data_IF_388964023703
#
_entry.id   IF_388964023703
#
_cell.length_a   1.000
_cell.length_b   1.000
_cell.length_c   1.000
_cell.angle_alpha   90.00
_cell.angle_beta   90.00
_cell.angle_gamma   90.00
#
_symmetry.space_group_name_H-M   'P 1'
#
loop_
_entity.id
_entity.type
_entity.pdbx_description
1 polymer ?
#
# COMPACT_ATOMS: atom_id res chain seq x y z
N UNK A 1 35.83 -15.54 -10.41
CA UNK A 1 35.03 -15.86 -10.43
C UNK A 1 33.99 -14.92 -9.87
N UNK A 2 34.48 -14.11 -8.92
CA UNK A 2 33.50 -12.84 -7.81
C UNK A 2 32.77 -11.98 -9.08
N UNK A 3 33.74 -11.70 -10.58
CA UNK A 3 32.96 -10.48 -11.35
C UNK A 3 31.50 -11.52 -12.20
N UNK A 4 31.42 -12.82 -12.21
CA UNK A 4 30.07 -13.66 -12.88
C UNK A 4 29.44 -13.40 -12.12
N UNK A 5 29.44 -13.65 -10.31
CA UNK A 5 28.70 -13.50 -9.87
C UNK A 5 27.83 -12.55 -9.40
N UNK A 6 28.91 -11.25 -9.61
CA UNK A 6 28.14 -9.79 -9.76
C UNK A 6 27.45 -9.13 -10.53
N UNK A 7 27.77 -9.93 -11.89
CA UNK A 7 27.14 -10.11 -13.27
C UNK A 7 25.83 -10.86 -13.15
N UNK A 8 26.13 -11.92 -12.73
CA UNK A 8 24.32 -12.32 -12.92
C UNK A 8 23.26 -11.74 -11.66
N UNK A 9 23.84 -11.10 -10.48
CA UNK A 9 23.16 -10.65 -9.69
C UNK A 9 22.24 -9.51 -9.86
N UNK A 10 23.41 -8.97 -10.62
CA UNK A 10 22.73 -7.41 -11.44
C UNK A 10 21.64 -8.22 -12.36
N UNK A 11 22.11 -9.04 -12.85
CA UNK A 11 20.88 -9.51 -14.15
C UNK A 11 19.46 -9.83 -13.43
N UNK A 12 19.66 -10.47 -12.33
CA UNK A 12 18.73 -11.53 -11.71
C UNK A 12 17.88 -9.86 -11.53
N UNK A 13 18.29 -9.17 -10.72
CA UNK A 13 17.71 -7.30 -10.25
C UNK A 13 17.06 -7.13 -11.37
N UNK A 14 17.43 -7.18 -12.56
CA UNK A 14 17.12 -5.65 -13.29
C UNK A 14 16.19 -6.75 -13.78
N UNK A 15 15.67 -7.94 -13.97
CA UNK A 15 14.98 -9.10 -15.21
C UNK A 15 13.90 -9.01 -14.07
N UNK A 16 13.61 -9.01 -12.67
CA UNK A 16 12.65 -8.55 -11.70
C UNK A 16 11.99 -7.10 -11.58
N UNK A 17 12.93 -6.62 -11.45
CA UNK A 17 12.63 -5.03 -11.76
C UNK A 17 11.77 -4.57 -12.82
N UNK A 18 12.51 -4.91 -13.71
CA UNK A 18 11.63 -4.69 -14.97
C UNK A 18 9.96 -5.68 -15.19
N UNK A 19 10.13 -6.73 -15.01
CA UNK A 19 8.79 -7.22 -14.54
C UNK A 19 8.12 -7.01 -13.45
N UNK A 20 8.16 -6.37 -12.11
CA UNK A 20 7.89 -5.65 -11.24
C UNK A 20 7.28 -4.24 -12.41
N UNK A 21 7.64 -3.36 -12.62
CA UNK A 21 7.58 -2.00 -13.24
C UNK A 21 6.24 -2.20 -14.53
N UNK A 22 6.59 -3.35 -15.05
CA UNK A 22 5.30 -3.34 -16.05
C UNK A 22 3.94 -4.27 -15.66
N UNK A 23 4.21 -4.96 -15.12
CA UNK A 23 2.79 -5.87 -13.90
C UNK A 23 2.50 -4.02 -12.97
N UNK A 24 3.28 -3.57 -12.08
CA UNK A 24 2.82 -2.38 -11.08
C UNK A 24 2.24 -0.94 -12.09
N UNK A 25 2.40 -1.03 -13.69
CA UNK A 25 2.05 -0.24 -14.57
C UNK A 25 0.51 -0.82 -14.80
N UNK A 26 0.87 -2.09 -15.54
CA UNK A 26 -0.51 -2.70 -16.34
C UNK A 26 -1.66 -2.78 -14.83
N UNK A 27 -1.59 -2.72 -13.81
CA UNK A 27 -2.48 -3.15 -12.60
C UNK A 27 -2.86 -1.77 -12.40
N UNK A 28 -2.10 -0.99 -11.98
CA UNK A 28 -2.66 0.29 -11.56
C UNK A 28 -3.49 1.19 -12.26
N UNK A 29 -3.30 1.47 -13.73
CA UNK A 29 -3.84 1.27 -15.27
C UNK A 29 -5.33 0.72 -15.25
N UNK A 30 -5.43 -0.42 -14.85
CA UNK A 30 -6.33 -1.46 -14.77
C UNK A 30 -7.38 -0.85 -13.72
N UNK A 31 -6.65 -0.78 -12.63
CA UNK A 31 -7.68 -0.32 -11.11
C UNK A 31 -8.42 0.97 -11.47
N UNK A 32 -7.63 2.16 -12.01
CA UNK A 32 -7.61 3.59 -12.18
C UNK A 32 -9.37 3.31 -13.52
N UNK A 33 -8.54 2.65 -14.23
CA UNK A 33 -10.17 2.75 -15.30
C UNK A 33 -11.34 1.74 -14.63
N UNK A 34 -11.32 1.11 -13.86
CA UNK A 34 -12.11 0.16 -13.15
C UNK A 34 -12.73 1.51 -12.38
N UNK A 35 -12.29 1.83 -11.82
CA UNK A 35 -12.70 2.73 -10.37
C UNK A 35 -13.33 3.84 -11.04
N UNK A 36 -13.10 4.77 -11.95
CA UNK A 36 -13.87 5.22 -12.78
C UNK A 36 -15.07 5.06 -13.55
N UNK A 37 -15.14 3.42 -13.79
CA UNK A 37 -16.25 3.21 -14.38
C UNK A 37 -17.46 2.50 -13.51
N UNK A 38 -17.08 1.86 -12.24
CA UNK A 38 -18.06 1.84 -11.14
C UNK A 38 -18.45 2.81 -10.18
N UNK A 39 -19.72 2.95 -10.48
CA UNK A 39 -20.17 4.17 -9.85
C UNK A 39 -20.91 3.31 -8.33
N UNK A 40 -20.92 1.98 -7.85
CA UNK A 40 -21.53 1.97 -6.96
C UNK A 40 -20.32 2.11 -5.51
N UNK A 41 -18.90 1.65 -5.99
CA UNK A 41 -18.30 2.35 -4.49
C UNK A 41 -18.69 3.76 -3.97
N UNK A 42 -18.25 3.91 -2.78
CA UNK A 42 -17.78 4.95 -1.85
C UNK A 42 -17.15 5.99 -2.55
N UNK A 43 -17.19 7.38 -2.73
CA UNK A 43 -16.38 8.40 -2.91
C UNK A 43 -15.37 8.38 -2.01
N UNK A 44 -15.32 8.16 -0.78
CA UNK A 44 -14.05 7.95 -0.13
C UNK A 44 -12.88 6.96 -0.41
N UNK A 45 -13.93 6.01 -0.71
CA UNK A 45 -13.17 4.69 -0.83
C UNK A 45 -12.45 4.57 -2.24
N UNK A 46 -13.46 5.48 -3.24
CA UNK A 46 -12.40 5.32 -4.78
C UNK A 46 -11.67 6.45 -4.71
N UNK A 47 -11.03 7.47 -3.84
CA UNK A 47 -10.54 8.76 -3.50
C UNK A 47 -8.65 8.03 -2.93
N UNK A 48 -9.35 7.11 -2.06
CA UNK A 48 -8.02 6.22 -1.21
C UNK A 48 -7.18 5.61 -2.15
N UNK A 49 -8.16 4.58 -2.38
CA UNK A 49 -8.01 3.80 -4.01
C UNK A 49 -7.18 4.38 -5.23
N UNK A 50 -7.77 5.49 -5.97
CA UNK A 50 -7.24 6.11 -6.92
C UNK A 50 -5.72 6.69 -6.34
N UNK A 51 -5.85 7.40 -5.12
CA UNK A 51 -4.62 7.82 -4.80
C UNK A 51 -3.55 6.65 -5.16
N UNK A 52 -3.44 5.32 -4.31
CA UNK A 52 -2.62 4.49 -4.16
C UNK A 52 -2.67 4.15 -5.87
N UNK A 53 -3.47 3.46 -6.70
CA UNK A 53 -3.13 3.24 -7.37
C UNK A 53 -2.18 4.42 -8.53
N UNK A 54 -2.24 5.69 -8.17
CA UNK A 54 -1.74 6.72 -8.99
C UNK A 54 -0.28 6.20 -8.12
N UNK A 55 0.16 6.22 -7.18
CA UNK A 55 1.40 6.56 -6.16
C UNK A 55 2.33 5.14 -7.06
N UNK A 56 1.52 4.29 -7.09
CA UNK A 56 1.93 2.99 -7.56
C UNK A 56 2.34 3.07 -8.88
N UNK A 57 1.67 3.48 -9.86
CA UNK A 57 2.03 3.65 -11.31
C UNK A 57 3.22 4.79 -11.11
N UNK A 58 2.96 5.65 -10.80
CA UNK A 58 4.51 6.97 -10.30
C UNK A 58 5.64 5.48 -10.30
N UNK A 59 5.68 4.82 -9.07
CA UNK A 59 6.50 4.29 -8.48
C UNK A 59 6.82 3.25 -10.16
N UNK A 60 6.02 2.44 -10.34
CA UNK A 60 6.21 1.61 -12.13
C UNK A 60 6.98 2.66 -13.32
N UNK A 61 5.76 3.83 -13.34
CA UNK A 61 6.68 4.47 -14.37
C UNK A 61 8.54 5.19 -14.52
N UNK A 62 8.38 5.66 -13.37
CA UNK A 62 9.47 6.51 -12.83
C UNK A 62 10.62 6.12 -11.54
N UNK A 63 10.23 5.24 -10.62
CA UNK A 63 10.97 5.21 -9.85
C UNK A 63 11.87 4.09 -10.10
N UNK A 64 11.05 2.88 -10.62
CA UNK A 64 11.75 2.01 -11.27
C UNK A 64 12.60 1.90 -12.58
N UNK A 65 12.77 2.45 -13.90
CA UNK A 65 13.67 2.92 -14.19
C UNK A 65 14.52 3.50 -13.93
N UNK A 66 14.51 4.31 -12.65
CA UNK A 66 15.51 5.53 -12.91
C UNK A 66 16.04 4.50 -11.52
N UNK A 67 16.23 3.06 -10.63
CA UNK A 67 16.79 2.09 -10.39
C UNK A 67 17.74 1.74 -11.15
N UNK A 68 17.01 0.95 -12.03
CA UNK A 68 17.14 0.30 -13.58
C UNK A 68 18.78 0.93 -13.90
N UNK A 69 18.39 2.97 -14.24
CA UNK A 69 19.23 3.31 -14.87
C UNK A 69 20.67 3.49 -13.89
N UNK A 70 20.04 3.58 -12.62
CA UNK A 70 21.03 3.73 -11.12
C UNK A 70 22.22 2.62 -11.62
N UNK A 71 21.59 1.03 -11.43
CA UNK A 71 22.49 -0.24 -11.54
C UNK A 71 23.02 -0.19 -12.66
N UNK A 72 22.52 0.48 -14.18
CA UNK A 72 23.55 0.47 -15.02
C UNK A 72 24.37 1.80 -15.47
N UNK A 73 24.61 2.43 -14.71
CA UNK A 73 25.15 3.35 -14.39
C UNK A 73 26.71 2.41 -13.76
N UNK A 74 28.01 3.74 -14.69
CA UNK A 74 29.27 3.01 -14.01
C UNK A 74 29.47 3.86 -12.68
N UNK A 75 30.33 2.89 -11.73
CA UNK A 75 30.28 3.20 -10.56
C UNK A 75 31.40 4.22 -10.51
N UNK A 76 31.37 5.18 -9.54
CA UNK A 76 32.31 6.70 -9.33
C UNK A 76 31.76 8.08 -10.64
N UNK A 77 30.39 7.30 -11.22
CA UNK A 77 30.45 8.55 -11.96
C UNK A 77 29.22 9.26 -11.49
N UNK A 78 29.70 10.51 -11.74
CA UNK A 78 28.67 11.61 -10.77
C UNK A 78 27.47 11.78 -11.20
N UNK A 79 26.74 10.95 -12.90
CA UNK A 79 25.19 10.64 -13.06
C UNK A 79 25.04 9.44 -11.78
N UNK A 80 25.62 8.60 -11.78
CA UNK A 80 25.43 7.44 -10.22
C UNK A 80 25.22 7.77 -9.25
N UNK A 81 25.65 9.20 -9.05
CA UNK A 81 25.76 9.95 -7.46
C UNK A 81 24.14 10.66 -7.21
N UNK A 82 24.29 11.30 -8.80
CA UNK A 82 22.36 11.54 -8.77
C UNK A 82 21.07 10.69 -9.23
N UNK A 83 21.72 10.14 -9.67
CA UNK A 83 20.62 8.89 -9.60
C UNK A 83 19.76 8.56 -8.52
N UNK A 84 21.27 7.77 -7.84
CA UNK A 84 21.24 7.32 -6.44
C UNK A 84 19.84 8.03 -5.47
N UNK A 85 20.87 9.67 -5.45
CA UNK A 85 19.89 10.54 -4.42
C UNK A 85 18.23 10.59 -4.99
N UNK A 86 18.07 10.71 -6.55
CA UNK A 86 16.82 11.10 -7.31
C UNK A 86 16.08 9.76 -6.59
N UNK A 87 16.13 8.69 -6.96
CA UNK A 87 15.46 7.25 -6.85
C UNK A 87 15.29 6.83 -5.91
N UNK A 88 16.27 7.27 -4.10
CA UNK A 88 15.60 7.18 -2.73
C UNK A 88 14.95 8.42 -2.34
N UNK A 89 14.99 9.60 -2.56
CA UNK A 89 14.04 10.84 -2.62
C UNK A 89 12.85 10.43 -2.79
N UNK A 90 12.62 9.83 -4.12
CA UNK A 90 11.50 9.49 -4.95
C UNK A 90 10.45 8.24 -3.92
N UNK A 91 11.42 7.19 -4.08
CA UNK A 91 11.57 5.74 -3.32
C UNK A 91 10.75 5.80 -1.66
N UNK A 92 11.17 7.43 -0.73
CA UNK A 92 10.77 7.61 0.35
C UNK A 92 9.40 8.47 -0.04
N UNK A 93 9.31 9.47 -0.30
CA UNK A 93 8.01 10.03 -0.76
C UNK A 93 6.57 9.14 -0.98
N UNK A 94 6.91 8.28 -2.02
CA UNK A 94 6.10 7.49 -2.58
C UNK A 94 5.75 6.25 -2.28
N UNK A 95 6.60 5.71 -1.22
CA UNK A 95 6.81 4.56 -0.49
C UNK A 95 5.99 5.11 0.74
N UNK A 96 5.98 6.19 1.84
CA UNK A 96 5.54 6.88 2.60
C UNK A 96 4.14 7.03 2.62
N UNK A 97 3.72 7.82 1.24
CA UNK A 97 2.19 8.24 0.66
C UNK A 97 1.59 6.66 0.36
N UNK A 98 1.58 5.55 0.10
CA UNK A 98 1.54 4.24 -0.34
C UNK A 98 1.14 3.84 0.67
N UNK A 99 1.91 3.57 2.09
CA UNK A 99 2.23 3.06 3.00
C UNK A 99 0.57 3.58 3.91
N UNK A 100 1.09 4.68 3.99
CA UNK A 100 -0.28 5.30 4.74
C UNK A 100 -1.69 5.42 3.81
N UNK A 101 -1.55 5.34 2.91
CA UNK A 101 -3.16 5.27 2.20
C UNK A 101 -3.70 4.02 2.31
N UNK A 102 -2.82 2.56 2.22
CA UNK A 102 -3.37 1.31 2.61
C UNK A 102 -3.53 1.40 4.32
N UNK A 103 -3.43 1.95 4.84
CA UNK A 103 -3.48 1.88 6.25
C UNK A 103 -4.64 2.52 6.29
N UNK A 104 -5.03 3.81 5.91
CA UNK A 104 -6.10 4.71 5.81
C UNK A 104 -7.07 3.73 5.02
N UNK A 105 -6.90 2.85 3.95
CA UNK A 105 -8.23 1.90 3.61
C UNK A 105 -8.45 0.72 4.74
N UNK A 106 -7.29 0.37 5.41
CA UNK A 106 -7.77 -0.56 6.24
C UNK A 106 -8.40 0.34 7.10
N UNK A 107 -8.65 1.35 7.57
CA UNK A 107 -9.16 2.01 8.68
C UNK A 107 -10.31 2.15 8.42
N UNK A 108 -10.42 2.28 7.11
CA UNK A 108 -11.75 3.23 6.08
C UNK A 108 -12.75 1.30 6.27
N UNK A 109 -11.75 0.55 5.92
CA UNK A 109 -12.60 -0.52 5.87
C UNK A 109 -13.30 -0.86 7.20
N UNK A 110 -12.57 -0.79 8.09
CA UNK A 110 -13.28 -1.35 9.90
C UNK A 110 -14.40 -0.46 10.30
N UNK A 111 -14.43 1.17 10.17
CA UNK A 111 -15.12 1.94 9.92
C UNK A 111 -16.33 1.87 9.30
N UNK A 112 -16.52 1.53 7.93
CA UNK A 112 -17.29 0.51 7.26
C UNK A 112 -18.17 -0.38 7.75
N UNK A 113 -17.37 -0.86 8.37
CA UNK A 113 -18.17 -2.29 9.07
C UNK A 113 -18.90 -2.06 10.49
N UNK A 114 -17.89 -1.30 11.48
CA UNK A 114 -18.58 -0.87 12.69
C UNK A 114 -19.73 -0.33 12.85
N UNK A 115 -19.82 1.32 12.03
CA UNK A 115 -20.67 2.12 12.10
C UNK A 115 -21.76 2.16 11.46
N UNK A 116 -21.74 1.29 10.08
CA UNK A 116 -23.20 0.75 9.41
C UNK A 116 -23.72 2.56 8.87
N UNK A 117 -24.60 2.18 9.09
CA UNK A 117 -25.32 3.65 8.53
C UNK A 117 -24.95 4.73 8.79
N UNK A 118 -23.91 5.25 10.34
CA UNK A 118 -23.48 6.31 10.83
C UNK A 118 -22.19 6.49 9.92
N UNK A 119 -21.37 5.37 8.94
CA UNK A 119 -20.37 5.84 8.24
C UNK A 119 -20.17 7.24 7.43
N UNK A 120 -21.46 7.29 7.46
CA UNK A 120 -21.65 8.70 6.30
C UNK A 120 -21.64 10.08 6.62
N UNK A 121 -21.52 9.90 8.39
CA UNK A 121 -21.65 11.04 8.66
C UNK A 121 -19.94 11.11 9.62
N UNK A 122 -19.07 10.19 9.95
CA UNK A 122 -17.75 10.51 10.37
C UNK A 122 -16.45 10.31 8.90
N UNK A 123 -17.09 9.37 8.07
CA UNK A 123 -16.05 9.30 6.86
C UNK A 123 -16.05 10.18 5.71
N UNK A 124 -16.45 11.44 5.48
CA UNK A 124 -16.52 12.30 5.00
C UNK A 124 -15.72 12.52 3.45
N UNK A 125 -15.88 12.68 2.38
CA UNK A 125 -14.32 12.92 0.87
C UNK A 125 -13.53 14.02 1.77
N UNK A 126 -14.03 14.93 2.10
CA UNK A 126 -13.35 16.81 2.45
C UNK A 126 -12.31 15.61 3.33
N UNK A 127 -12.61 15.07 4.83
CA UNK A 127 -11.48 14.25 5.88
C UNK A 127 -10.80 13.28 5.12
N UNK A 128 -11.16 12.90 4.14
CA UNK A 128 -10.06 11.87 3.70
C UNK A 128 -9.41 12.30 2.36
N UNK A 129 -9.71 13.71 1.92
CA UNK A 129 -8.67 14.99 1.23
C UNK A 129 -7.65 15.09 2.07
N UNK A 130 -7.91 15.47 2.89
CA UNK A 130 -7.24 16.18 3.88
C UNK A 130 -6.16 15.24 4.35
N UNK A 131 -6.41 14.10 4.63
CA UNK A 131 -4.98 13.27 5.04
C UNK A 131 -4.64 12.63 3.73
N UNK A 132 -5.10 12.48 2.89
CA UNK A 132 -4.42 12.32 1.45
C UNK A 132 -3.33 13.70 0.99
N UNK A 133 -3.86 14.79 1.16
CA UNK A 133 -2.73 15.62 0.94
C UNK A 133 -1.63 16.25 2.23
N UNK A 134 -2.17 15.96 3.78
CA UNK A 134 -1.49 15.61 4.88
C UNK A 134 0.20 14.31 4.81
N UNK A 135 -0.70 13.47 4.12
CA UNK A 135 0.32 12.00 4.10
C UNK A 135 1.31 12.87 2.92
N UNK A 136 0.81 13.11 2.14
CA UNK A 136 1.97 13.93 1.12
C UNK A 136 3.14 14.82 1.43
N UNK A 137 2.05 15.72 2.48
CA UNK A 137 3.11 16.92 2.86
C UNK A 137 4.37 16.34 3.85
N UNK A 138 3.85 15.73 4.56
CA UNK A 138 4.87 14.79 5.63
C UNK A 138 5.70 13.96 5.12
N UNK A 139 5.32 13.54 3.95
CA UNK A 139 6.49 12.20 3.12
C UNK A 139 7.48 13.17 2.66
N UNK A 140 6.76 14.33 1.61
CA UNK A 140 7.78 15.47 1.55
C UNK A 140 8.71 16.29 2.70
N UNK A 141 8.45 16.76 3.41
CA UNK A 141 8.82 17.05 5.29
C UNK A 141 10.19 15.83 4.78
N UNK A 142 9.71 14.54 5.12
CA UNK A 142 10.54 13.78 5.44
C UNK A 142 11.81 13.50 5.05
N UNK A 143 11.77 13.69 3.45
CA UNK A 143 12.35 13.47 2.31
C UNK A 143 13.33 14.77 3.23
N UNK A 144 12.85 15.79 3.01
CA UNK A 144 13.55 17.08 3.17
C UNK A 144 14.73 16.91 4.30
N UNK A 145 14.26 16.69 5.37
CA UNK A 145 14.94 16.77 6.59
C UNK A 145 16.15 15.17 6.59
N UNK A 146 15.67 14.73 5.60
CA UNK A 146 16.84 13.52 5.57
C UNK A 146 18.09 13.97 5.06
N UNK A 147 18.31 15.09 4.19
CA UNK A 147 19.41 15.86 3.97
C UNK A 147 20.01 16.15 5.78
N UNK A 148 19.47 16.85 6.66
CA UNK A 148 20.43 17.18 7.68
C UNK A 148 21.00 15.96 8.69
N UNK A 149 19.96 14.83 8.74
CA UNK A 149 20.64 13.96 9.23
C UNK A 149 19.62 12.19 8.98
N UNK A 150 20.40 12.00 8.27
CA UNK A 150 19.93 10.40 7.89
C UNK A 150 19.25 9.43 8.98
N UNK A 151 20.16 9.41 9.98
CA UNK A 151 19.82 8.54 10.92
C UNK A 151 17.58 8.80 11.64
N UNK A 152 18.00 9.81 11.99
CA UNK A 152 16.95 10.69 12.82
C UNK A 152 16.07 10.38 11.60
N UNK A 153 15.68 10.12 10.88
CA UNK A 153 14.82 10.58 9.45
C UNK A 153 14.24 8.94 9.39
N UNK A 154 15.29 8.09 9.37
CA UNK A 154 15.17 6.71 9.15
C UNK A 154 14.40 6.12 10.22
N UNK A 155 14.84 6.20 11.59
CA UNK A 155 14.38 5.77 12.11
C UNK A 155 12.69 6.42 12.60
N UNK A 156 12.68 7.49 12.39
CA UNK A 156 11.40 8.23 12.06
C UNK A 156 10.34 7.58 10.97
N UNK A 157 11.01 6.79 9.53
CA UNK A 157 10.13 6.31 8.71
C UNK A 157 10.18 4.45 9.27
N UNK A 158 10.93 4.17 10.03
CA UNK A 158 10.63 2.81 10.41
C UNK A 158 9.29 3.02 11.88
N UNK A 159 9.47 3.63 12.67
CA UNK A 159 8.70 3.69 13.52
C UNK A 159 7.52 3.69 12.93
N UNK A 160 7.20 4.99 12.46
CA UNK A 160 5.86 5.00 11.26
C UNK A 160 5.14 4.44 10.32
N UNK A 161 6.06 3.21 10.00
CA UNK A 161 5.79 2.00 9.02
C UNK A 161 5.61 1.26 10.04
N UNK A 162 6.51 0.58 10.87
CA UNK A 162 5.88 0.16 11.77
C UNK A 162 4.26 0.45 12.72
N UNK A 163 4.11 1.31 13.04
CA UNK A 163 2.73 1.58 13.28
C UNK A 163 1.58 1.43 12.02
N UNK A 164 1.94 2.00 11.21
CA UNK A 164 0.58 1.50 9.61
C UNK A 164 0.53 0.10 9.98
N UNK A 165 1.55 -0.68 9.85
CA UNK A 165 1.36 -2.35 9.89
C UNK A 165 0.54 -2.96 10.88
N UNK A 166 1.12 -2.41 12.38
CA UNK A 166 0.39 -2.48 13.63
C UNK A 166 -1.16 -2.37 13.44
N UNK A 167 -1.45 -1.33 12.75
CA UNK A 167 -3.09 -0.66 12.72
C UNK A 167 -3.72 -1.41 11.85
N UNK A 168 -2.57 -1.65 10.45
CA UNK A 168 -3.84 -2.35 9.81
C UNK A 168 -3.67 -3.62 10.22
N UNK A 169 -3.19 -4.31 10.93
CA UNK A 169 -3.11 -5.98 11.52
C UNK A 169 -4.14 -5.76 12.34
N UNK A 170 -4.60 -5.05 13.14
CA UNK A 170 -5.77 -4.43 14.31
C UNK A 170 -6.47 -4.28 13.16
N UNK A 171 -6.53 -3.88 12.30
CA UNK A 171 -8.07 -3.48 11.52
C UNK A 171 -8.53 -4.36 11.18
N UNK A 172 -7.94 -5.55 10.23
CA UNK A 172 -8.18 -6.58 9.77
C UNK A 172 -8.41 -7.17 10.65
N UNK A 173 -7.52 -7.73 12.02
CA UNK A 173 -8.34 -8.62 13.00
C UNK A 173 -9.41 -8.46 13.45
N UNK A 174 -9.85 -6.96 13.61
CA UNK A 174 -11.10 -7.00 14.04
C UNK A 174 -12.24 -6.98 13.06
N UNK A 175 -12.13 -6.70 11.79
CA UNK A 175 -12.99 -7.06 10.73
C UNK A 175 -13.14 -8.56 10.78
N UNK A 176 -12.13 -9.60 10.63
CA UNK A 176 -12.52 -11.06 10.57
C UNK A 176 -13.01 -11.24 11.96
N UNK A 177 -12.78 -11.10 13.00
CA UNK A 177 -13.50 -11.32 14.40
C UNK A 177 -15.37 -10.93 13.96
N UNK A 178 -15.39 -9.55 13.88
CA UNK A 178 -16.88 -9.52 13.86
C UNK A 178 -17.35 -10.29 12.68
N UNK A 179 -16.83 -10.39 12.05
CA UNK A 179 -17.40 -11.38 10.58
C UNK A 179 -17.67 -12.93 11.02
N UNK A 180 -16.69 -13.43 11.61
CA UNK A 180 -17.24 -14.53 12.39
C UNK A 180 -18.18 -14.58 13.47
N UNK A 181 -18.08 -13.55 14.04
CA UNK A 181 -19.23 -13.76 14.95
C UNK A 181 -20.84 -13.73 14.44
N UNK A 182 -20.78 -12.53 13.08
CA UNK A 182 -22.27 -12.76 12.44
C UNK A 182 -22.58 -13.67 11.92
N UNK A 183 -21.42 -14.68 11.27
CA UNK A 183 -21.61 -15.67 10.43
C UNK A 183 -22.46 -17.02 11.82
N UNK A 184 -21.17 -16.90 12.80
CA UNK A 184 -22.16 -17.94 14.02
C UNK A 184 -23.50 -17.59 14.78
N UNK A 185 -24.22 -15.93 13.95
CA UNK A 185 -25.31 -15.38 15.03
C UNK A 185 -26.29 -16.24 13.82
N UNK A 186 -26.06 -15.48 12.30
CA UNK A 186 -26.69 -15.72 11.63
C UNK A 186 -27.35 -17.90 11.27
N UNK A 187 -26.05 -18.73 11.33
CA UNK A 187 -26.12 -20.00 11.60
C UNK A 187 -27.22 -20.62 12.65
N UNK A 188 -26.88 -20.11 13.67
CA UNK A 188 -27.72 -20.25 14.91
C UNK A 188 -29.19 -19.61 14.69
N UNK A 189 -29.55 -18.98 14.15
CA UNK A 189 -31.25 -18.45 14.09
C UNK A 189 -31.24 -19.32 12.40
N UNK A 190 -30.59 -19.77 11.60
CA UNK A 190 -31.26 -20.79 10.50
C UNK A 190 -31.43 -21.73 11.52
N UNK A 191 -30.87 -22.58 12.14
CA UNK A 191 -31.91 -23.94 13.08
C UNK A 191 -32.44 -23.52 13.75
N UNK A 192 -33.21 -22.45 13.96
CA UNK A 192 -34.01 -21.97 14.58
C UNK A 192 -35.50 -21.60 14.33
N UNK A 193 -35.66 -21.23 12.92
CA UNK A 193 -36.69 -21.05 12.67
C UNK A 193 -36.67 -20.54 10.60
N UNK A 194 -37.17 -21.44 10.52
CA UNK A 194 -37.76 -21.38 8.82
C UNK A 194 -38.29 -20.20 8.25
N UNK A 195 -37.77 -19.23 7.92
CA UNK A 195 -38.73 -18.05 7.19
C UNK A 195 -37.81 -17.30 6.29
N UNK A 196 -38.28 -16.99 4.67
CA UNK A 196 -38.19 -16.37 4.06
C UNK A 196 -37.30 -14.84 4.00
N UNK A 197 -36.34 -14.49 3.63
CA UNK A 197 -35.45 -13.20 3.49
C UNK A 197 -35.08 -13.32 2.77
N UNK A 198 -35.08 -12.99 1.24
CA UNK A 198 -33.91 -13.15 0.00
C UNK A 198 -32.67 -11.80 0.54
N UNK A 199 -32.30 -11.92 1.85
CA UNK A 199 -30.40 -11.20 1.82
C UNK A 199 -29.12 -12.15 0.72
N UNK A 200 -29.31 -11.27 -0.14
CA UNK A 200 -27.57 -12.06 -0.71
C UNK A 200 -26.62 -12.47 0.45
N UNK A 201 -26.47 -13.51 0.41
CA UNK A 201 -24.98 -13.74 1.40
C UNK A 201 -24.21 -13.09 0.72
N UNK A 202 -23.39 -12.17 1.55
CA UNK A 202 -22.17 -11.33 1.35
C UNK A 202 -21.11 -12.88 1.82
N UNK A 203 -20.47 -13.02 0.51
CA UNK A 203 -19.48 -14.28 -0.12
C UNK A 203 -18.19 -13.54 0.84
N UNK A 204 -17.71 -14.14 2.19
CA UNK A 204 -17.37 -14.15 2.96
C UNK A 204 -16.40 -14.32 3.12
N UNK A 205 -15.86 -15.67 2.34
CA UNK A 205 -14.97 -16.30 2.32
C UNK A 205 -14.04 -15.53 0.87
N UNK A 206 -14.95 -14.82 0.43
CA UNK A 206 -14.04 -14.10 -0.71
C UNK A 206 -13.67 -12.78 -0.10
N UNK A 207 -14.45 -12.38 0.71
CA UNK A 207 -13.51 -11.03 1.53
C UNK A 207 -12.88 -11.70 2.32
N UNK A 208 -12.34 -12.69 3.36
CA UNK A 208 -11.43 -12.76 4.09
C UNK A 208 -9.94 -13.34 3.15
N UNK A 209 -10.50 -13.63 1.83
CA UNK A 209 -9.04 -13.84 0.70
C UNK A 209 -8.88 -12.63 0.09
N UNK A 210 -9.09 -11.62 0.05
CA UNK A 210 -9.30 -10.24 -0.28
C UNK A 210 -8.29 -9.50 1.01
N UNK A 211 -8.72 -9.33 2.16
CA UNK A 211 -7.81 -9.60 3.66
C UNK A 211 -7.00 -9.78 3.37
N UNK A 212 -6.34 -11.04 3.33
CA UNK A 212 -5.39 -12.03 3.60
C UNK A 212 -4.18 -11.15 2.47
N UNK A 213 -5.21 -11.03 1.50
CA UNK A 213 -4.02 -11.19 0.11
C UNK A 213 -3.42 -9.71 -0.03
N UNK A 214 -4.27 -8.53 0.70
CA UNK A 214 -3.80 -6.91 1.15
C UNK A 214 -2.89 -7.18 2.41
N UNK A 215 -2.64 -7.58 3.13
CA UNK A 215 -1.86 -7.86 4.20
C UNK A 215 -0.63 -8.34 3.52
N UNK A 216 -0.40 -9.49 2.93
CA UNK A 216 0.43 -10.25 2.70
C UNK A 216 1.32 -8.82 1.37
N UNK A 217 0.53 -8.10 1.21
CA UNK A 217 1.48 -7.44 0.02
C UNK A 217 1.43 -5.89 0.73
N UNK A 218 1.31 -5.62 1.86
CA UNK A 218 1.51 -4.77 2.68
C UNK A 218 3.04 -4.75 3.23
N UNK A 219 3.03 -6.48 3.72
CA UNK A 219 4.32 -6.93 4.17
C UNK A 219 5.28 -7.24 3.65
N UNK A 220 5.07 -7.86 1.70
CA UNK A 220 5.63 -7.50 0.79
C UNK A 220 6.74 -6.30 0.32
N UNK A 221 5.87 -5.28 0.41
CA UNK A 221 6.36 -3.85 0.15
C UNK A 221 6.79 -3.37 0.94
N UNK A 222 6.92 -3.72 1.95
CA UNK A 222 7.78 -2.99 3.34
C UNK A 222 9.17 -3.73 3.65
N UNK A 223 9.16 -5.03 3.90
CA UNK A 223 10.12 -5.92 4.34
C UNK A 223 11.66 -5.43 3.63
N UNK A 224 11.29 -5.81 2.05
CA UNK A 224 12.41 -5.32 1.46
C UNK A 224 13.08 -3.85 1.39
N UNK A 225 12.82 -3.10 1.52
CA UNK A 225 12.72 -1.34 2.21
C UNK A 225 13.45 -1.08 3.43
N UNK A 226 13.04 -1.90 4.23
CA UNK A 226 13.85 -1.90 5.68
C UNK A 226 14.89 -2.57 5.69
N UNK A 227 15.12 -3.84 5.04
CA UNK A 227 16.19 -4.94 4.64
C UNK A 227 17.59 -4.39 3.86
N UNK A 228 17.04 -3.47 3.43
CA UNK A 228 18.01 -2.80 2.82
C UNK A 228 18.31 -1.91 2.85
N UNK A 229 18.07 -1.14 3.89
CA UNK A 229 18.17 -0.19 5.00
C UNK A 229 18.80 -0.33 6.39
N UNK A 230 18.76 -1.54 6.73
CA UNK A 230 19.81 -2.39 7.71
C UNK A 230 20.97 -2.69 7.36
N UNK A 231 21.23 -3.64 6.01
CA UNK A 231 22.03 -4.39 5.36
C UNK A 231 23.39 -3.05 4.61
N UNK A 232 23.04 -2.14 4.38
CA UNK A 232 23.83 -0.99 3.74
C UNK A 232 24.16 -0.60 4.99
#
# INVERSE_FOLDING_TARGET
MTGFYAAYQKLLILVVNITLSITAFLGNILIIIVLKRVSSLRSASKLLLGCLASTDLCVGLITQPLFVAYIMSPEHSMLCYYLSIIFERLSVILGGVSVSTLTAISVERLLALLLGLRYRQVVTVRRVQSYVVMSWFFSIVATLTSTYDERIVLLIACTATVLCIVTSIFCYTKIYLMLGNHQAQVQGHAYQGQSNGGGRPMNITQYRKTVSSALWIQIALVVPDVLCDVVC
#
